data_IF_449050901244
#
_entry.id   IF_449050901244
#
_cell.length_a   1.000
_cell.length_b   1.000
_cell.length_c   1.000
_cell.angle_alpha   90.00
_cell.angle_beta   90.00
_cell.angle_gamma   90.00
#
_symmetry.space_group_name_H-M   'P 1'
#
loop_
_entity.id
_entity.type
_entity.pdbx_description
1 polymer ?
#
# COMPACT_ATOMS: atom_id res chain seq x y z
N UNK A 1 -5.81 9.75 -31.85
CA UNK A 1 -7.39 9.54 -32.54
C UNK A 1 -7.59 8.56 -31.37
N UNK A 2 -8.83 9.35 -30.32
CA UNK A 2 -9.50 9.10 -29.14
C UNK A 2 -10.42 8.04 -29.97
N UNK A 3 -11.18 6.94 -29.39
CA UNK A 3 -11.68 6.16 -30.14
C UNK A 3 -12.85 6.01 -29.49
N UNK A 4 -13.68 6.63 -30.53
CA UNK A 4 -15.70 6.62 -30.60
C UNK A 4 -16.30 5.65 -29.58
N UNK A 5 -15.50 5.22 -29.10
CA UNK A 5 -16.12 4.00 -27.77
C UNK A 5 -16.27 4.90 -26.85
N UNK A 6 -14.55 5.36 -26.75
CA UNK A 6 -14.49 6.39 -25.21
C UNK A 6 -15.12 7.63 -25.21
N UNK A 7 -15.51 8.25 -26.02
CA UNK A 7 -16.54 9.72 -26.46
C UNK A 7 -17.71 8.99 -25.66
N UNK A 8 -18.72 7.93 -26.19
CA UNK A 8 -19.53 7.56 -25.59
C UNK A 8 -19.66 7.15 -24.14
N UNK A 9 -18.78 6.49 -23.69
CA UNK A 9 -18.60 6.14 -22.15
C UNK A 9 -18.93 7.34 -21.12
N UNK A 10 -17.75 8.40 -21.81
CA UNK A 10 -17.77 9.62 -21.05
C UNK A 10 -19.30 10.51 -21.20
N UNK A 11 -19.88 10.41 -22.40
CA UNK A 11 -21.13 10.71 -21.95
C UNK A 11 -22.41 10.19 -21.49
N UNK A 12 -22.31 9.41 -21.20
CA UNK A 12 -23.45 8.33 -20.37
C UNK A 12 -22.98 8.83 -19.24
N UNK A 13 -21.49 8.54 -18.59
CA UNK A 13 -20.93 9.23 -17.25
C UNK A 13 -21.62 10.65 -16.88
N UNK A 14 -21.47 11.29 -17.80
CA UNK A 14 -21.64 12.52 -17.35
C UNK A 14 -23.27 13.32 -17.31
N UNK A 15 -24.28 11.85 -18.44
CA UNK A 15 -25.85 12.26 -17.91
C UNK A 15 -25.93 11.24 -16.53
N UNK A 16 -25.12 10.18 -15.99
CA UNK A 16 -25.12 9.61 -14.61
C UNK A 16 -25.19 10.70 -13.37
N UNK A 17 -24.23 11.65 -13.71
CA UNK A 17 -23.43 12.38 -12.92
C UNK A 17 -24.41 13.72 -12.75
N UNK A 18 -25.31 14.23 -13.82
CA UNK A 18 -26.45 15.31 -13.50
C UNK A 18 -27.65 14.00 -13.01
N UNK A 19 -27.78 13.34 -12.88
CA UNK A 19 -29.51 12.67 -12.18
C UNK A 19 -29.42 11.95 -10.88
N UNK A 20 -27.90 11.83 -9.90
CA UNK A 20 -27.61 11.42 -8.58
C UNK A 20 -26.91 12.63 -7.90
N UNK A 21 -27.36 13.69 -7.68
CA UNK A 21 -26.86 14.24 -6.25
C UNK A 21 -27.30 13.75 -5.31
N UNK A 22 -28.46 13.30 -5.17
CA UNK A 22 -29.02 12.82 -3.52
C UNK A 22 -29.69 11.41 -3.42
N UNK A 23 -28.22 10.16 -3.64
CA UNK A 23 -28.30 9.05 -3.11
C UNK A 23 -26.76 9.07 -2.75
N UNK A 24 -26.64 8.34 -1.38
CA UNK A 24 -25.29 7.85 -1.11
C UNK A 24 -25.15 6.53 -1.69
N UNK A 25 -24.54 6.70 -3.13
CA UNK A 25 -24.49 5.66 -3.76
C UNK A 25 -23.09 5.06 -2.96
N UNK A 26 -23.29 3.76 -2.71
CA UNK A 26 -22.22 2.78 -1.82
C UNK A 26 -20.92 2.92 -3.32
N UNK A 27 -20.11 3.28 -3.11
CA UNK A 27 -19.22 3.33 -4.07
C UNK A 27 -19.09 2.03 -5.02
N UNK A 28 -19.20 1.71 -5.95
CA UNK A 28 -18.95 0.31 -6.53
C UNK A 28 -17.54 -0.17 -6.78
N UNK A 29 -16.53 -0.82 -5.44
CA UNK A 29 -15.91 -1.29 -5.76
C UNK A 29 -15.39 -2.07 -6.59
N UNK A 30 -16.55 -3.02 -7.16
CA UNK A 30 -16.49 -4.07 -8.10
C UNK A 30 -16.32 -3.37 -9.42
N UNK A 31 -16.49 -2.21 -9.67
CA UNK A 31 -16.37 -1.48 -11.22
C UNK A 31 -14.89 -0.87 -10.97
N UNK A 32 -14.58 -0.26 -9.74
CA UNK A 32 -12.76 -0.15 -9.83
C UNK A 32 -12.11 -1.47 -9.61
N UNK A 33 -12.44 -2.41 -9.57
CA UNK A 33 -11.70 -3.85 -9.70
C UNK A 33 -11.47 -3.88 -11.07
N UNK A 34 -12.89 -3.77 -11.66
CA UNK A 34 -12.78 -4.14 -13.46
C UNK A 34 -12.28 -2.87 -14.15
N UNK A 35 -12.15 -1.60 -13.58
CA UNK A 35 -11.63 -0.71 -14.39
C UNK A 35 -10.33 -0.31 -14.07
N UNK A 36 -9.99 -0.33 -13.00
CA UNK A 36 -8.85 -0.40 -12.35
C UNK A 36 -8.14 -1.25 -11.85
N UNK A 37 -6.63 -1.26 -12.67
CA UNK A 37 -6.13 -2.42 -11.93
C UNK A 37 -5.69 -2.23 -10.38
N UNK A 38 -6.01 -2.41 -9.85
CA UNK A 38 -5.36 -2.04 -8.25
C UNK A 38 -4.16 -1.80 -7.98
N UNK A 39 -3.79 -3.28 -8.44
CA UNK A 39 -1.88 -2.98 -8.11
C UNK A 39 -1.59 -2.35 -8.76
N UNK A 40 -1.21 -1.83 -9.93
CA UNK A 40 -0.99 -1.10 -10.61
C UNK A 40 -1.43 0.72 -10.57
N UNK A 41 -2.43 0.60 -9.80
CA UNK A 41 -2.73 2.15 -8.67
C UNK A 41 -1.90 2.10 -7.59
N UNK A 42 -1.84 1.32 -7.14
CA UNK A 42 -1.07 1.37 -5.84
C UNK A 42 0.70 1.46 -6.16
N UNK A 43 0.98 0.56 -7.07
CA UNK A 43 2.36 0.86 -7.68
C UNK A 43 2.69 2.12 -8.08
N UNK A 44 1.80 2.59 -8.85
CA UNK A 44 1.55 4.27 -9.25
C UNK A 44 1.97 4.94 -8.15
N UNK A 45 1.03 4.93 -7.26
CA UNK A 45 1.26 5.90 -5.98
C UNK A 45 2.22 6.12 -5.43
N UNK A 46 3.01 4.86 -4.85
CA UNK A 46 4.02 4.18 -4.41
C UNK A 46 5.05 4.99 -5.09
N UNK A 47 5.34 4.71 -6.13
CA UNK A 47 6.18 5.38 -7.57
C UNK A 47 6.61 7.02 -7.50
N UNK A 48 5.30 7.40 -7.09
CA UNK A 48 5.39 9.06 -7.19
C UNK A 48 4.79 10.01 -6.21
N UNK A 49 4.15 9.49 -5.16
CA UNK A 49 3.99 10.45 -3.90
C UNK A 49 4.59 9.59 -2.89
N UNK A 50 5.20 10.75 -1.58
CA UNK A 50 5.73 10.49 -0.32
C UNK A 50 5.05 9.27 0.05
N UNK A 51 5.69 8.63 1.45
CA UNK A 51 4.81 7.45 2.44
C UNK A 51 4.25 8.23 3.03
N UNK A 52 4.07 9.63 3.78
CA UNK A 52 2.59 10.03 4.04
C UNK A 52 1.62 9.86 3.64
N UNK A 53 1.44 10.15 1.87
CA UNK A 53 0.40 10.12 1.17
C UNK A 53 0.05 8.62 1.03
N UNK A 54 0.86 7.64 0.99
CA UNK A 54 0.65 6.20 0.07
C UNK A 54 0.14 5.92 2.25
N UNK A 55 0.65 5.47 2.99
CA UNK A 55 0.21 4.98 4.16
C UNK A 55 -1.16 5.84 4.48
N UNK A 56 -1.73 7.00 3.95
CA UNK A 56 -2.85 7.65 4.31
C UNK A 56 -3.89 7.15 2.92
N UNK A 57 -3.41 6.99 2.09
CA UNK A 57 -4.25 6.55 1.51
C UNK A 57 -5.25 5.10 1.38
N UNK A 58 -3.78 4.19 1.56
CA UNK A 58 -4.38 2.66 2.33
C UNK A 58 -5.40 2.76 3.54
N UNK A 59 -4.61 3.77 4.51
CA UNK A 59 -5.54 3.79 5.76
C UNK A 59 -6.74 4.19 5.40
N UNK A 60 -6.89 5.11 4.98
CA UNK A 60 -8.64 5.80 4.56
C UNK A 60 -9.22 4.83 4.21
N UNK A 61 -8.70 4.19 3.13
CA UNK A 61 -9.45 3.51 2.06
C UNK A 61 -9.07 1.61 2.19
N UNK A 62 -9.29 1.17 3.08
CA UNK A 62 -9.00 -0.57 3.44
C UNK A 62 -9.40 -1.12 2.18
N UNK A 63 -10.45 -1.01 1.61
CA UNK A 63 -11.08 -1.63 0.44
C UNK A 63 -9.77 -1.54 -0.71
N UNK A 64 -8.93 -1.20 -0.84
CA UNK A 64 -7.50 -0.58 -2.08
C UNK A 64 -6.86 -2.00 -1.75
N UNK A 65 -6.99 -2.45 -0.29
CA UNK A 65 -5.95 -3.87 -0.03
C UNK A 65 -6.50 -4.86 -0.22
N UNK A 66 -7.77 -5.22 1.13
CA UNK A 66 -8.04 -6.28 1.80
C UNK A 66 -8.23 -7.00 0.59
N UNK A 67 -8.64 -7.22 -0.67
CA UNK A 67 -8.57 -8.38 -2.03
C UNK A 67 -7.61 -8.63 -1.97
N UNK A 68 -5.74 -8.20 -1.77
CA UNK A 68 -5.03 -8.56 -2.14
C UNK A 68 -4.46 -9.49 -1.46
N UNK A 69 -3.94 -10.61 -2.42
CA UNK A 69 -3.69 -12.06 -1.69
C UNK A 69 -2.02 -11.86 -1.70
N UNK A 70 -0.96 -12.77 -0.63
CA UNK A 70 0.09 -13.05 -1.07
C UNK A 70 0.93 -12.79 -2.26
N UNK A 71 0.48 -13.25 -3.54
CA UNK A 71 1.22 -12.84 -4.52
C UNK A 71 0.86 -11.83 -5.16
N UNK A 72 -0.67 -11.06 -5.19
CA UNK A 72 -0.55 -9.55 -4.90
C UNK A 72 -0.18 -8.38 -4.70
N UNK A 73 0.74 -8.79 -3.45
CA UNK A 73 1.07 -8.18 -2.75
C UNK A 73 3.29 -8.11 -3.03
N UNK A 74 3.46 -9.38 -3.12
CA UNK A 74 4.55 -9.57 -3.68
C UNK A 74 4.95 -9.07 -4.96
N UNK A 75 4.37 -9.57 -5.91
CA UNK A 75 4.09 -8.75 -7.62
C UNK A 75 4.01 -6.87 -7.45
N UNK A 76 3.49 -6.41 -6.61
CA UNK A 76 3.03 -4.88 -5.95
C UNK A 76 4.85 -4.47 -5.51
N UNK A 77 5.45 -5.40 -4.55
CA UNK A 77 6.80 -5.43 -3.89
C UNK A 77 7.71 -5.04 -5.10
N UNK A 78 7.70 -6.09 -5.95
CA UNK A 78 8.61 -6.07 -7.16
C UNK A 78 8.53 -5.42 -7.75
N UNK A 79 7.10 -4.85 -8.42
CA UNK A 79 6.78 -3.60 -9.23
C UNK A 79 7.51 -2.34 -8.81
N UNK A 80 7.31 -2.38 -7.57
CA UNK A 80 8.07 -1.11 -7.13
C UNK A 80 9.67 -1.09 -6.41
N UNK A 81 10.00 -2.35 -7.01
CA UNK A 81 11.39 -2.85 -6.42
C UNK A 81 12.77 -1.65 -7.38
N UNK A 82 11.92 -0.88 -8.44
CA UNK A 82 12.86 -0.21 -9.07
C UNK A 82 12.66 1.46 -8.22
N UNK A 83 13.27 1.30 -6.89
CA UNK A 83 13.48 2.35 -6.18
C UNK A 83 14.56 3.21 -6.29
N UNK A 84 14.05 3.99 -7.20
CA UNK A 84 15.46 5.02 -7.27
C UNK A 84 16.40 5.25 -6.11
N UNK A 85 17.66 4.59 -6.67
CA UNK A 85 18.55 4.62 -5.63
C UNK A 85 19.40 5.87 -5.95
N UNK A 86 18.93 6.82 -5.11
CA UNK A 86 19.17 8.07 -4.41
C UNK A 86 20.34 8.16 -3.09
N UNK A 87 20.86 8.98 -3.03
CA UNK A 87 22.31 8.71 -1.93
C UNK A 87 21.56 8.76 -0.31
N UNK A 88 21.37 7.59 -0.16
CA UNK A 88 20.84 6.95 1.66
C UNK A 88 21.14 7.42 2.39
N UNK A 89 22.02 8.96 1.95
CA UNK A 89 22.81 9.93 3.50
C UNK A 89 21.84 10.69 4.43
N UNK A 90 20.32 11.69 3.38
CA UNK A 90 19.72 12.56 3.62
C UNK A 90 18.16 11.78 4.42
N UNK A 91 17.92 12.43 5.50
CA UNK A 91 16.60 12.06 6.00
C UNK A 91 15.25 12.80 5.29
N UNK A 92 15.88 13.78 4.73
CA UNK A 92 14.81 15.00 3.86
C UNK A 92 14.31 13.64 2.82
N UNK A 93 14.61 12.71 2.39
CA UNK A 93 14.55 11.73 1.22
C UNK A 93 13.32 10.96 1.58
N UNK A 94 13.13 10.77 3.45
CA UNK A 94 11.85 10.10 3.79
C UNK A 94 10.59 11.11 3.01
N UNK A 95 10.51 12.08 3.50
CA UNK A 95 9.52 13.07 2.72
C UNK A 95 8.98 13.16 1.69
N UNK A 96 9.87 12.45 0.59
CA UNK A 96 10.54 12.58 -1.25
C UNK A 96 9.99 11.21 -1.50
N UNK A 97 10.05 10.28 -1.01
CA UNK A 97 9.64 9.00 -1.56
C UNK A 97 9.27 7.74 -1.07
N UNK A 98 7.62 7.63 -1.80
CA UNK A 98 6.63 6.53 -1.20
C UNK A 98 7.63 5.21 -1.60
N UNK A 99 8.30 5.14 -1.60
CA UNK A 99 9.02 3.70 -2.60
C UNK A 99 9.51 2.30 -1.77
N UNK A 100 9.25 2.83 -0.37
CA UNK A 100 8.99 2.04 0.68
C UNK A 100 7.80 1.67 1.21
N UNK A 101 6.47 2.66 1.09
CA UNK A 101 5.33 2.12 2.08
C UNK A 101 4.93 1.57 1.94
N UNK A 102 5.16 0.19 0.79
CA UNK A 102 4.74 -1.01 0.65
C UNK A 102 5.35 -1.97 2.05
N UNK A 103 6.56 -1.77 2.36
CA UNK A 103 7.23 -2.90 3.35
C UNK A 103 6.85 -2.07 4.53
N UNK A 104 6.74 -0.40 4.69
CA UNK A 104 5.98 0.25 5.78
C UNK A 104 5.09 -0.11 6.42
N UNK A 105 4.02 0.17 5.62
CA UNK A 105 2.80 -0.45 5.61
C UNK A 105 2.32 -1.90 6.11
N UNK A 106 3.08 -2.97 5.34
CA UNK A 106 3.12 -4.21 5.70
C UNK A 106 3.61 -4.46 7.46
N UNK A 107 4.69 -3.38 7.46
CA UNK A 107 5.40 -3.73 8.68
C UNK A 107 4.83 -3.25 10.32
N UNK A 108 4.58 -1.76 9.95
CA UNK A 108 4.23 -1.15 11.21
C UNK A 108 2.81 -1.16 11.45
N UNK A 109 1.71 -0.96 10.18
CA UNK A 109 0.43 -1.29 10.14
C UNK A 109 -0.07 -2.51 10.16
N UNK A 110 -0.12 -3.68 9.59
CA UNK A 110 0.03 -4.74 9.56
C UNK A 110 0.92 -6.22 10.23
N UNK A 111 1.48 -4.93 11.07
CA UNK A 111 2.92 -6.25 12.01
C UNK A 111 3.22 -7.69 10.84
N UNK A 112 3.06 -7.66 9.07
CA UNK A 112 3.96 -8.72 9.39
C UNK A 112 5.21 -8.11 8.83
N UNK A 113 6.29 -9.51 8.81
CA UNK A 113 7.75 -9.63 8.28
C UNK A 113 7.91 -9.20 6.78
N UNK A 114 7.70 -7.69 6.50
CA UNK A 114 7.82 -7.25 5.23
C UNK A 114 9.13 -7.69 4.28
N UNK A 115 10.31 -7.66 5.21
CA UNK A 115 11.28 -7.55 5.27
C UNK A 115 11.60 -9.28 4.88
N UNK A 116 11.30 -10.08 5.86
CA UNK A 116 11.66 -11.76 5.28
C UNK A 116 11.05 -12.12 4.15
N UNK A 117 9.56 -11.67 3.79
CA UNK A 117 8.78 -11.15 2.82
C UNK A 117 10.01 -11.35 0.95
N UNK A 118 10.38 -10.29 1.77
CA UNK A 118 10.91 -9.63 0.32
C UNK A 118 12.49 -10.76 0.37
N UNK A 119 12.81 -11.25 1.71
CA UNK A 119 14.31 -12.21 1.21
C UNK A 119 13.57 -13.79 0.43
N UNK A 120 12.59 -13.56 0.95
CA UNK A 120 12.05 -15.41 0.50
C UNK A 120 11.44 -15.36 -0.96
N UNK A 121 10.51 -14.41 -0.96
CA UNK A 121 9.00 -14.74 -1.85
C UNK A 121 9.62 -13.88 -3.17
N UNK A 122 10.07 -13.13 -3.21
CA UNK A 122 10.46 -12.12 -4.23
C UNK A 122 11.40 -11.95 -4.97
N UNK A 123 10.97 -12.63 -5.66
CA UNK A 123 12.41 -13.12 -6.88
C UNK A 123 13.25 -12.23 -7.82
N UNK A 124 11.97 -11.52 -8.09
CA UNK A 124 12.24 -10.65 -9.09
C UNK A 124 13.36 -9.70 -8.22
N UNK A 125 13.49 -9.50 -7.34
CA UNK A 125 13.91 -8.46 -6.70
C UNK A 125 15.92 -8.55 -6.25
N UNK A 126 16.76 -7.99 -7.69
CA UNK A 126 17.59 -7.92 -7.33
C UNK A 126 18.77 -8.26 -5.91
N UNK A 127 19.70 -8.77 -5.86
CA UNK A 127 20.41 -8.58 -4.86
C UNK A 127 21.06 -7.35 -4.16
N UNK A 128 21.43 -6.26 -5.37
CA UNK A 128 21.41 -5.09 -4.75
C UNK A 128 20.42 -4.15 -4.49
N UNK A 129 19.04 -4.17 -5.21
CA UNK A 129 18.07 -4.19 -4.50
C UNK A 129 17.75 -4.54 -2.83
N UNK A 130 17.78 -5.87 -2.52
CA UNK A 130 18.23 -6.52 -0.86
C UNK A 130 18.82 -5.81 -0.16
N UNK A 131 20.04 -5.15 -0.40
CA UNK A 131 21.30 -4.82 -0.07
C UNK A 131 20.67 -3.21 0.48
N UNK A 132 19.96 -2.37 -0.69
CA UNK A 132 19.41 -1.39 -0.40
C UNK A 132 18.65 -1.28 0.30
N UNK A 133 17.04 -1.85 0.58
CA UNK A 133 16.49 -2.37 1.58
C UNK A 133 16.92 -2.42 2.84
N UNK A 134 17.69 -3.65 3.15
CA UNK A 134 18.76 -3.37 4.16
C UNK A 134 19.39 -2.40 4.88
N UNK A 135 19.98 -1.87 4.48
CA UNK A 135 20.74 -0.45 4.59
C UNK A 135 19.88 0.74 4.97
N UNK A 136 18.96 0.76 4.14
CA UNK A 136 17.75 1.79 4.55
C UNK A 136 17.11 1.61 5.88
N UNK A 137 16.50 0.16 6.14
CA UNK A 137 16.26 -0.27 7.64
C UNK A 137 16.76 -0.28 8.35
N UNK A 138 18.05 -0.29 7.93
CA UNK A 138 19.17 -0.26 9.50
C UNK A 138 19.23 1.04 10.02
N UNK A 139 19.07 2.53 9.26
CA UNK A 139 18.85 3.87 9.53
C UNK A 139 17.57 4.19 10.06
N UNK A 140 16.59 3.62 9.71
CA UNK A 140 15.51 3.86 9.75
C UNK A 140 14.87 3.00 10.40
N UNK A 141 15.17 1.91 11.41
CA UNK A 141 14.15 0.30 12.24
C UNK A 141 13.14 1.18 12.74
N UNK A 142 12.72 2.16 13.26
CA UNK A 142 11.54 2.98 13.74
C UNK A 142 10.52 2.85 12.75
N UNK A 143 10.68 2.86 11.49
CA UNK A 143 9.44 2.75 10.61
C UNK A 143 9.12 1.27 10.27
N UNK A 144 9.87 0.66 10.79
CA UNK A 144 9.13 -0.94 10.84
C UNK A 144 8.51 -1.12 12.06
N UNK A 145 8.38 -1.10 12.81
CA UNK A 145 7.78 -0.54 14.50
C UNK A 145 6.51 0.64 14.64
N UNK A 146 6.08 0.12 15.74
CA UNK A 146 4.86 0.85 15.88
C UNK A 146 4.52 -0.09 17.86
N UNK A 147 4.24 0.55 18.93
CA UNK A 147 3.92 0.30 19.62
C UNK A 147 2.49 -0.18 19.13
N UNK A 148 1.68 -1.22 20.24
CA UNK A 148 0.39 -1.46 20.01
C UNK A 148 -0.80 0.22 20.28
N UNK A 149 -0.53 0.71 21.79
CA UNK A 149 -0.85 1.92 21.86
C UNK A 149 -1.00 3.00 21.25
N UNK A 150 0.41 3.43 20.30
CA UNK A 150 1.15 4.26 19.15
C UNK A 150 0.09 3.49 18.35
N UNK A 151 -0.01 2.61 17.90
CA UNK A 151 -0.38 2.36 16.57
C UNK A 151 -2.36 2.52 16.63
N UNK A 152 -2.83 2.36 17.90
CA UNK A 152 -4.61 2.67 18.17
C UNK A 152 -4.77 3.97 18.15
N UNK A 153 -3.83 4.90 18.81
CA UNK A 153 -4.00 6.40 18.86
C UNK A 153 -3.86 7.06 16.99
N UNK A 154 -2.45 6.36 16.31
CA UNK A 154 -2.43 6.88 15.24
C UNK A 154 -3.58 6.56 14.63
N UNK A 155 -4.07 5.49 14.29
CA UNK A 155 -5.12 4.88 13.32
C UNK A 155 -6.81 5.66 13.73
N UNK A 156 -6.95 5.95 15.28
CA UNK A 156 -8.13 6.41 15.57
C UNK A 156 -7.74 7.69 15.24
N UNK A 157 -6.82 8.71 15.47
CA UNK A 157 -6.72 9.92 15.78
C UNK A 157 -6.94 10.73 14.48
N UNK A 158 -6.57 10.00 13.04
CA UNK A 158 -5.82 10.54 12.26
C UNK A 158 -7.15 9.64 10.87
N UNK A 159 -7.25 8.70 10.76
CA UNK A 159 -7.62 7.72 10.05
C UNK A 159 -9.12 7.25 10.20
N UNK A 160 -9.72 7.23 11.09
CA UNK A 160 -10.91 6.71 11.74
C UNK A 160 -10.98 5.24 11.18
N UNK A 161 -10.44 4.29 11.89
CA UNK A 161 -10.02 3.09 11.14
C UNK A 161 -9.95 2.02 12.58
N UNK A 162 -10.43 1.42 13.13
CA UNK A 162 -10.51 0.71 14.73
C UNK A 162 -9.39 -0.09 14.12
N UNK A 163 -8.38 -0.77 15.12
CA UNK A 163 -7.05 -1.54 14.88
C UNK A 163 -7.62 -3.04 14.86
N UNK A 164 -8.77 -3.55 15.38
CA UNK A 164 -9.45 -4.43 14.95
C UNK A 164 -9.84 -4.99 13.49
N UNK A 165 -10.52 -3.88 13.12
CA UNK A 165 -10.62 -4.16 11.27
C UNK A 165 -8.97 -3.86 11.03
N UNK A 166 -8.31 -3.48 10.99
CA UNK A 166 -6.75 -3.66 10.71
C UNK A 166 -6.66 -5.15 10.60
N UNK A 167 -6.43 -5.43 12.02
CA UNK A 167 -5.97 -6.62 12.14
C UNK A 167 -6.69 -8.13 11.74
N UNK A 168 -8.13 -7.99 11.02
CA UNK A 168 -8.48 -8.87 9.99
C UNK A 168 -8.17 -9.01 9.21
N UNK A 169 -7.19 -7.71 8.47
CA UNK A 169 -6.79 -7.90 6.86
C UNK A 169 -5.39 -8.76 7.58
N UNK A 170 -4.72 -8.25 8.48
CA UNK A 170 -3.15 -9.12 8.84
C UNK A 170 -3.44 -10.80 8.69
N UNK A 171 -4.92 -10.74 9.80
CA UNK A 171 -4.76 -12.57 9.92
C UNK A 171 -5.18 -13.30 8.22
N UNK A 172 -5.53 -12.36 7.65
CA UNK A 172 -6.01 -12.86 6.43
C UNK A 172 -4.57 -12.97 5.18
N UNK A 173 -3.41 -12.05 5.19
CA UNK A 173 -2.00 -12.26 4.68
C UNK A 173 -1.64 -13.02 5.60
N UNK A 174 -1.72 -13.61 7.20
CA UNK A 174 -1.22 -14.83 7.52
C UNK A 174 -1.73 -16.39 7.01
N UNK A 175 -3.02 -16.16 6.86
CA UNK A 175 -3.51 -17.40 6.43
C UNK A 175 -2.80 -17.72 5.06
N UNK A 176 -2.66 -16.71 3.76
CA UNK A 176 -1.79 -16.78 2.91
C UNK A 176 -0.43 -16.70 2.24
N UNK A 177 0.35 -17.49 4.05
CA UNK A 177 1.08 -17.72 3.49
C UNK A 177 2.22 -16.51 3.89
N UNK A 178 1.94 -15.36 4.50
CA UNK A 178 3.27 -14.28 4.73
C UNK A 178 3.54 -14.81 6.62
N UNK A 179 4.57 -14.04 7.04
CA UNK A 179 5.19 -14.38 8.52
C UNK A 179 4.10 -13.11 9.49
N UNK A 180 3.83 -13.36 10.26
CA UNK A 180 3.99 -12.17 11.52
C UNK A 180 5.02 -11.37 11.72
N UNK A 181 5.29 -10.28 12.20
CA UNK A 181 7.00 -9.80 12.45
C UNK A 181 6.93 -10.35 14.01
N UNK A 182 7.83 -11.20 14.34
CA UNK A 182 8.34 -11.75 15.88
C UNK A 182 8.68 -10.18 16.47
N UNK A 183 7.89 -10.54 17.43
CA UNK A 183 7.84 -9.48 18.84
C UNK A 183 9.18 -9.61 19.16
N UNK A 184 9.88 -8.17 18.74
CA UNK A 184 10.92 -7.86 19.46
C UNK A 184 10.87 -6.86 20.78
N UNK A 185 10.33 -7.97 21.88
CA UNK A 185 10.43 -8.28 23.44
C UNK A 185 11.10 -9.27 24.05
#
# INVERSE_FOLDING_TARGET
MINLTDKNIAKELHKKEMFNRDTKEDFDLSLLNKIFNIKHFLIYNFQNYDYQYNIGLLLTFPDLFIHLNTKDWIYIIEKNSQRERRNITDYRLLNEYGNFSDLIFLSRYLCIDSIDLVFREAINITVKDRLYIKAFFSKFEYLLSISESELESDLMDFYCISLNELLKYRDLLLENGFNKKKSQY
#
